data_IF_359426927364
#
_entry.id   IF_359426927364
#
_cell.length_a   1.000
_cell.length_b   1.000
_cell.length_c   1.000
_cell.angle_alpha   90.00
_cell.angle_beta   90.00
_cell.angle_gamma   90.00
#
_symmetry.space_group_name_H-M   'P 1'
#
loop_
_entity.id
_entity.type
_entity.pdbx_description
1 polymer ?
#
# COMPACT_ATOMS: atom_id res chain seq x y z
N UNK A 1 4.97 -18.77 -2.85
CA UNK A 1 3.57 -19.25 -1.47
C UNK A 1 2.31 -18.24 -2.28
N UNK A 2 1.48 -19.14 -1.96
CA UNK A 2 0.04 -18.49 -2.33
C UNK A 2 -0.25 -17.98 -1.28
N UNK A 3 -1.17 -17.11 -0.91
CA UNK A 3 -1.80 -16.90 0.51
C UNK A 3 -3.76 -16.89 0.33
N UNK A 4 -4.06 -17.40 1.18
CA UNK A 4 -6.00 -17.54 1.46
C UNK A 4 -5.90 -16.90 2.07
N UNK A 5 -7.08 -15.50 1.76
CA UNK A 5 -7.92 -15.15 3.15
C UNK A 5 -9.75 -15.08 2.87
N UNK A 6 -10.21 -15.33 4.31
CA UNK A 6 -11.54 -15.18 4.11
C UNK A 6 -12.02 -13.91 4.42
N UNK A 7 -12.83 -13.59 3.38
CA UNK A 7 -13.64 -12.41 3.29
C UNK A 7 -15.24 -12.81 3.10
N UNK A 8 -16.20 -11.53 3.10
CA UNK A 8 -17.23 -11.52 3.03
C UNK A 8 -17.45 -10.32 1.63
N UNK A 9 -17.69 -10.64 0.49
CA UNK A 9 -18.56 -10.08 -0.42
C UNK A 9 -19.70 -9.12 -0.82
N UNK A 10 -20.05 -8.07 -0.59
CA UNK A 10 -20.85 -7.35 -1.15
C UNK A 10 -21.69 -7.56 -2.30
N UNK A 11 -22.31 -8.36 -2.97
CA UNK A 11 -22.52 -7.93 -4.29
C UNK A 11 -24.43 -7.94 -4.26
N UNK A 12 -24.84 -7.05 -5.25
CA UNK A 12 -26.06 -6.56 -5.19
C UNK A 12 -27.08 -7.54 -4.90
N UNK A 13 -27.32 -6.53 -3.19
CA UNK A 13 -28.36 -6.88 -1.96
C UNK A 13 -27.77 -8.39 -1.22
N UNK A 14 -26.88 -9.05 -2.10
CA UNK A 14 -26.65 -10.00 -1.36
C UNK A 14 -25.20 -10.14 -0.45
N UNK A 15 -24.92 -11.05 0.03
CA UNK A 15 -23.63 -10.84 0.79
C UNK A 15 -22.94 -11.94 1.24
N UNK A 16 -21.68 -12.73 0.10
CA UNK A 16 -21.25 -13.64 -0.05
C UNK A 16 -20.10 -13.92 0.72
N UNK A 17 -20.72 -14.60 2.33
CA UNK A 17 -19.75 -14.54 3.26
C UNK A 17 -18.56 -15.93 3.07
N UNK A 18 -17.39 -15.62 3.88
CA UNK A 18 -16.64 -16.97 3.45
C UNK A 18 -15.65 -16.98 2.35
N UNK A 19 -15.65 -15.95 1.83
CA UNK A 19 -15.57 -16.37 0.28
C UNK A 19 -13.82 -16.13 0.29
N UNK A 20 -13.34 -17.44 -0.28
CA UNK A 20 -11.50 -17.60 -0.77
C UNK A 20 -11.19 -16.29 -1.69
N UNK A 21 -10.20 -15.89 -1.31
CA UNK A 21 -9.52 -14.86 -2.10
C UNK A 21 -8.19 -15.25 -2.15
N UNK A 22 -7.35 -15.90 -2.94
CA UNK A 22 -6.30 -16.17 -2.41
C UNK A 22 -5.07 -15.57 -3.35
N UNK A 23 -4.16 -14.96 -3.06
CA UNK A 23 -3.35 -14.79 -3.76
C UNK A 23 -1.90 -14.81 -3.86
N UNK A 24 -1.34 -15.03 -5.05
CA UNK A 24 0.15 -15.68 -5.41
C UNK A 24 -0.07 -17.00 -5.96
N UNK A 25 -1.39 -17.25 -6.20
CA UNK A 25 -1.38 -18.49 -7.54
C UNK A 25 -0.55 -18.54 -8.77
N UNK A 26 -0.86 -19.53 -9.37
CA UNK A 26 -0.45 -19.37 -11.09
C UNK A 26 -0.83 -18.78 -11.97
N UNK A 27 -1.10 -17.58 -11.94
CA UNK A 27 -1.31 -16.82 -12.66
C UNK A 27 -0.15 -16.75 -14.08
N UNK A 28 -0.37 -16.64 -14.77
CA UNK A 28 0.91 -16.33 -16.13
C UNK A 28 1.13 -14.84 -15.67
N UNK A 29 2.27 -14.93 -15.73
CA UNK A 29 3.20 -13.55 -15.61
C UNK A 29 3.26 -12.47 -16.77
N UNK A 30 2.66 -12.32 -18.22
CA UNK A 30 2.00 -11.86 -19.26
C UNK A 30 0.90 -11.37 -18.95
N UNK A 31 0.17 -11.01 -17.80
CA UNK A 31 -1.04 -10.54 -17.92
C UNK A 31 -0.96 -9.43 -16.64
N UNK A 32 0.33 -9.04 -15.91
CA UNK A 32 0.34 -8.22 -15.35
C UNK A 32 -0.04 -6.96 -15.19
N UNK A 33 -0.13 -6.34 -16.15
CA UNK A 33 -0.93 -5.40 -16.84
C UNK A 33 -2.64 -5.79 -16.28
N UNK A 34 -3.05 -6.78 -16.10
CA UNK A 34 -4.74 -6.64 -16.02
C UNK A 34 -5.42 -6.07 -14.59
N UNK A 35 -5.78 -5.82 -14.30
CA UNK A 35 -6.37 -5.14 -12.65
C UNK A 35 -6.64 -6.80 -12.16
N UNK A 36 -6.50 -7.46 -10.84
CA UNK A 36 -6.58 -8.07 -10.24
C UNK A 36 -5.56 -9.68 -10.80
N UNK A 37 -4.12 -9.17 -11.34
CA UNK A 37 -3.60 -9.97 -11.32
C UNK A 37 -2.92 -10.50 -10.16
N UNK A 38 -2.75 -11.89 -9.71
CA UNK A 38 -2.15 -12.13 -8.97
C UNK A 38 -3.44 -13.00 -7.87
N UNK A 39 -4.68 -12.48 -8.31
CA UNK A 39 -5.87 -13.00 -7.26
C UNK A 39 -6.47 -14.22 -8.46
N UNK A 40 -7.10 -15.35 -7.10
CA UNK A 40 -7.82 -16.12 -7.70
C UNK A 40 -9.10 -15.48 -6.64
N UNK A 41 -10.43 -15.87 -7.35
CA UNK A 41 -11.50 -15.95 -6.41
C UNK A 41 -12.00 -17.55 -6.76
N UNK A 42 -12.78 -18.14 -5.50
CA UNK A 42 -13.65 -18.85 -5.96
C UNK A 42 -14.85 -19.14 -7.03
N UNK A 43 -14.60 -20.33 -7.59
CA UNK A 43 -15.78 -20.46 -8.87
C UNK A 43 -17.24 -19.70 -8.54
N UNK A 44 -17.92 -20.83 -7.43
CA UNK A 44 -19.15 -20.24 -7.19
C UNK A 44 -19.79 -19.06 -6.45
N UNK A 45 -18.04 -17.81 -6.87
CA UNK A 45 -18.67 -16.34 -6.63
C UNK A 45 -18.71 -16.03 -7.60
N UNK A 46 -18.06 -16.37 -9.13
CA UNK A 46 -17.94 -16.13 -9.79
C UNK A 46 -19.61 -16.48 -10.81
N UNK A 47 -19.78 -17.09 -10.39
CA UNK A 47 -21.10 -18.06 -10.78
C UNK A 47 -21.99 -17.19 -10.17
N UNK A 48 -22.43 -16.84 -9.12
CA UNK A 48 -23.55 -16.03 -8.55
C UNK A 48 -23.28 -14.09 -9.21
N UNK A 49 -22.13 -13.70 -9.25
CA UNK A 49 -21.99 -12.57 -9.61
C UNK A 49 -22.22 -12.45 -11.35
N UNK A 50 -21.79 -13.81 -11.84
CA UNK A 50 -22.64 -13.47 -12.88
C UNK A 50 -24.24 -13.88 -13.35
N UNK A 51 -24.97 -14.45 -12.69
CA UNK A 51 -26.07 -14.74 -12.45
C UNK A 51 -26.97 -13.35 -12.14
N UNK A 52 -26.44 -12.51 -11.04
CA UNK A 52 -26.77 -11.15 -10.23
C UNK A 52 -26.75 -10.32 -11.36
N UNK A 53 -25.89 -10.13 -12.71
CA UNK A 53 -25.41 -9.45 -14.37
C UNK A 53 -26.56 -9.36 -15.12
N UNK A 54 -26.71 -11.03 -15.50
CA UNK A 54 -27.67 -10.86 -16.26
C UNK A 54 -29.11 -10.61 -15.64
N UNK A 55 -29.31 -11.24 -14.64
CA UNK A 55 -30.38 -10.68 -13.69
C UNK A 55 -30.82 -9.46 -13.59
N UNK A 56 -29.82 -8.73 -13.95
CA UNK A 56 -29.76 -6.73 -14.15
C UNK A 56 -29.84 -6.86 -12.66
N UNK A 57 -29.42 -7.32 -11.97
CA UNK A 57 -29.08 -6.87 -9.94
C UNK A 57 -28.12 -5.94 -9.63
N UNK A 58 -27.28 -6.13 -10.82
CA UNK A 58 -25.78 -6.00 -10.78
C UNK A 58 -25.08 -5.27 -12.22
N UNK A 59 -24.52 -4.31 -12.24
CA UNK A 59 -23.91 -3.80 -13.64
C UNK A 59 -22.39 -4.79 -13.66
N UNK A 60 -21.52 -5.34 -14.49
CA UNK A 60 -20.48 -5.67 -14.70
C UNK A 60 -19.31 -4.64 -14.13
N UNK A 61 -19.47 -2.99 -14.19
CA UNK A 61 -18.52 -2.46 -13.75
C UNK A 61 -18.95 -2.61 -12.31
N UNK A 62 -20.16 -2.41 -11.51
CA UNK A 62 -20.01 -2.45 -10.47
C UNK A 62 -19.40 -3.78 -9.43
N UNK A 63 -20.15 -4.99 -10.16
CA UNK A 63 -19.04 -6.14 -9.66
C UNK A 63 -17.90 -6.23 -9.71
N UNK A 64 -17.04 -5.65 -11.15
CA UNK A 64 -15.70 -5.91 -10.80
C UNK A 64 -15.15 -4.40 -9.92
N UNK A 65 -16.05 -3.44 -9.42
CA UNK A 65 -15.30 -2.38 -8.80
C UNK A 65 -15.19 -3.63 -7.35
N UNK A 66 -16.33 -3.95 -6.91
CA UNK A 66 -16.44 -4.40 -5.69
C UNK A 66 -15.67 -5.59 -5.38
N UNK A 67 -14.89 -6.86 -6.61
CA UNK A 67 -13.59 -7.77 -6.45
C UNK A 67 -12.85 -7.40 -6.76
N UNK A 68 -11.98 -5.61 -7.11
CA UNK A 68 -11.04 -5.79 -6.78
C UNK A 68 -10.87 -4.64 -5.34
N UNK A 69 -12.39 -3.99 -5.04
CA UNK A 69 -12.10 -3.67 -3.65
C UNK A 69 -11.89 -4.42 -2.32
N UNK A 70 -12.72 -5.58 -2.39
CA UNK A 70 -12.33 -6.69 -1.92
C UNK A 70 -11.14 -7.48 -1.84
N UNK A 71 -10.15 -7.33 -3.41
CA UNK A 71 -8.21 -7.56 -3.32
C UNK A 71 -8.04 -7.23 -2.36
N UNK A 72 -8.22 -5.52 -2.78
CA UNK A 72 -7.29 -4.52 -2.22
C UNK A 72 -7.44 -4.58 -0.54
N UNK A 73 -8.93 -4.58 -0.26
CA UNK A 73 -8.98 -4.77 1.45
C UNK A 73 -8.10 -6.40 2.05
N UNK A 74 -7.64 -7.39 1.07
CA UNK A 74 -6.85 -8.42 1.70
C UNK A 74 -5.22 -7.94 1.03
N UNK A 75 -5.48 -7.52 0.16
CA UNK A 75 -4.02 -6.89 0.72
C UNK A 75 -3.98 -5.75 1.58
N UNK A 76 -3.33 -6.48 2.97
CA UNK A 76 -2.39 -5.68 3.99
C UNK A 76 -1.50 -4.47 2.95
N UNK A 77 -1.86 -3.03 3.08
CA UNK A 77 -1.09 -2.43 2.09
C UNK A 77 0.51 -2.09 2.00
N UNK A 78 1.06 -3.25 0.87
CA UNK A 78 1.79 -4.06 1.22
C UNK A 78 1.99 -4.98 2.15
N UNK A 79 2.65 -6.45 2.44
CA UNK A 79 2.78 -7.27 3.12
C UNK A 79 3.22 -8.81 2.80
N UNK A 80 3.76 -8.66 1.90
CA UNK A 80 3.87 -9.51 0.65
C UNK A 80 5.15 -10.87 1.34
N UNK A 81 5.79 -10.27 2.62
CA UNK A 81 7.05 -11.19 3.32
C UNK A 81 6.89 -10.67 4.66
N UNK A 82 7.05 -11.70 5.70
CA UNK A 82 7.54 -11.71 6.86
C UNK A 82 8.39 -9.79 7.10
N UNK A 83 9.03 -9.48 6.20
CA UNK A 83 10.08 -8.05 6.38
C UNK A 83 8.71 -6.86 6.29
N UNK A 84 8.00 -7.07 5.51
CA UNK A 84 6.87 -6.06 5.23
C UNK A 84 6.07 -6.04 6.69
N UNK A 85 5.70 -7.53 6.83
CA UNK A 85 4.85 -7.65 8.42
C UNK A 85 5.80 -6.48 9.54
N UNK A 86 6.99 -7.27 9.47
CA UNK A 86 7.96 -6.32 10.90
C UNK A 86 7.66 -5.05 10.58
N UNK A 87 7.57 -4.19 8.89
CA UNK A 87 7.35 -2.97 9.49
C UNK A 87 6.35 -2.07 9.05
N UNK A 88 5.28 -2.64 8.99
CA UNK A 88 3.92 -2.38 8.76
C UNK A 88 3.87 -1.43 10.11
N UNK A 89 3.90 -1.62 11.27
CA UNK A 89 3.96 -0.77 12.21
C UNK A 89 4.78 0.88 12.19
N UNK A 90 5.86 0.63 12.09
CA UNK A 90 6.25 1.67 11.59
C UNK A 90 6.20 2.51 10.08
N UNK A 91 5.30 1.68 9.29
CA UNK A 91 5.20 2.59 8.00
C UNK A 91 3.51 3.51 8.89
N UNK A 92 2.81 2.51 9.40
CA UNK A 92 1.67 3.52 9.98
C UNK A 92 2.29 4.53 10.82
N UNK A 93 3.35 4.58 12.12
CA UNK A 93 3.67 5.53 12.38
C UNK A 93 3.98 6.56 11.58
N UNK A 94 4.90 6.22 10.49
CA UNK A 94 5.36 7.60 9.48
C UNK A 94 4.44 7.95 9.00
N UNK A 95 2.91 7.60 8.40
CA UNK A 95 2.00 8.16 7.55
C UNK A 95 1.67 8.87 8.77
N UNK A 96 1.31 8.74 9.88
CA UNK A 96 0.40 9.29 10.67
C UNK A 96 1.63 11.02 10.87
N UNK A 97 2.78 10.53 10.89
CA UNK A 97 3.93 11.87 11.19
C UNK A 97 3.70 12.50 9.83
N UNK A 98 3.45 12.17 8.65
CA UNK A 98 3.43 12.94 7.78
C UNK A 98 2.39 13.62 7.47
N UNK A 99 1.10 12.85 7.85
CA UNK A 99 -0.15 13.57 7.92
C UNK A 99 0.15 14.85 9.19
N UNK A 100 0.22 14.83 10.29
CA UNK A 100 0.57 15.89 11.14
C UNK A 100 1.30 16.76 10.93
N UNK A 101 2.59 16.31 9.94
CA UNK A 101 3.36 17.44 9.21
C UNK A 101 2.57 18.13 8.46
N UNK A 102 1.76 17.74 7.56
CA UNK A 102 1.18 18.12 6.46
C UNK A 102 0.10 19.05 6.86
N UNK A 103 -0.75 18.63 7.98
CA UNK A 103 -1.76 19.68 8.79
C UNK A 103 -0.91 21.06 9.10
N UNK A 104 0.18 20.94 9.59
CA UNK A 104 1.05 21.58 10.42
C UNK A 104 1.56 22.82 9.60
N UNK A 105 2.01 22.10 7.70
CA UNK A 105 2.27 23.07 6.86
C UNK A 105 1.08 23.35 6.52
N UNK A 106 0.24 23.32 6.39
CA UNK A 106 -1.16 24.00 5.69
C UNK A 106 -1.47 25.01 6.50
N UNK A 107 -0.73 25.07 7.85
CA UNK A 107 -1.74 26.15 8.77
C UNK A 107 -0.50 26.63 9.47
N UNK A 108 0.03 27.82 8.20
CA UNK A 108 0.85 28.99 8.50
C UNK A 108 0.68 29.63 9.66
N UNK A 109 -0.22 30.04 10.09
CA UNK A 109 -1.03 31.60 11.14
C UNK A 109 -0.58 30.20 12.83
N UNK A 110 -0.35 29.20 12.56
CA UNK A 110 -0.66 28.72 13.81
C UNK A 110 0.87 28.00 13.76
N UNK A 111 1.44 27.79 12.59
CA UNK A 111 3.14 27.50 12.96
C UNK A 111 3.57 28.28 11.97
N UNK A 112 4.07 29.37 12.07
CA UNK A 112 4.99 30.23 11.30
C UNK A 112 5.90 29.73 11.26
N UNK A 113 7.12 29.01 11.59
CA UNK A 113 8.34 28.25 11.32
C UNK A 113 8.21 27.00 11.24
N UNK A 114 9.30 26.92 9.69
CA UNK A 114 9.66 25.30 9.33
C UNK A 114 11.18 25.38 10.11
N UNK A 115 11.33 24.16 10.23
CA UNK A 115 13.08 23.74 10.43
C UNK A 115 13.88 22.95 9.24
N UNK A 116 14.79 23.19 8.33
CA UNK A 116 15.53 23.08 7.37
C UNK A 116 16.85 22.80 7.35
N UNK A 117 17.32 21.90 7.30
CA UNK A 117 18.90 21.32 7.79
C UNK A 117 19.07 21.75 9.39
N UNK A 118 18.44 21.83 10.15
CA UNK A 118 18.56 22.08 11.87
C UNK A 118 18.63 23.11 12.06
N UNK A 119 17.97 24.38 11.14
CA UNK A 119 17.75 25.91 11.08
C UNK A 119 16.50 25.95 11.34
N UNK A 120 16.12 27.31 11.62
CA UNK A 120 14.57 27.58 11.76
C UNK A 120 14.32 28.65 11.12
N UNK A 121 13.44 28.72 10.09
CA UNK A 121 13.00 29.28 9.06
C UNK A 121 11.39 30.15 8.88
N UNK A 122 11.02 31.58 8.91
CA UNK A 122 9.91 31.55 8.61
C UNK A 122 8.74 31.04 7.17
N UNK A 123 7.84 30.40 7.98
CA UNK A 123 6.72 29.84 6.71
C UNK A 123 7.06 30.42 5.28
N UNK A 124 7.36 31.50 5.17
CA UNK A 124 7.22 32.22 3.96
C UNK A 124 9.27 33.24 3.26
N UNK A 125 9.91 32.06 4.20
CA UNK A 125 11.42 31.97 3.91
C UNK A 125 11.97 32.24 2.05
N UNK A 126 12.09 32.87 1.74
CA UNK A 126 12.07 32.92 -0.15
C UNK A 126 13.76 31.39 0.09
N UNK A 127 14.47 31.56 0.73
CA UNK A 127 15.46 30.94 0.85
C UNK A 127 15.06 29.08 1.15
N UNK A 128 14.21 28.84 1.52
CA UNK A 128 13.72 27.52 1.91
C UNK A 128 12.96 27.60 1.12
N UNK A 129 12.72 26.76 -0.21
CA UNK A 129 11.93 26.62 -0.94
C UNK A 129 10.83 25.38 -0.48
N UNK A 130 9.51 25.80 -0.28
CA UNK A 130 8.41 25.08 -0.06
C UNK A 130 8.03 23.33 -0.07
N UNK A 131 9.13 23.10 -0.10
CA UNK A 131 9.00 21.36 -0.30
C UNK A 131 8.21 20.75 0.92
N UNK A 132 7.16 20.97 1.08
CA UNK A 132 6.72 19.99 1.93
C UNK A 132 6.91 19.28 2.44
N UNK A 133 6.65 18.65 3.80
CA UNK A 133 6.64 17.19 4.38
C UNK A 133 6.75 15.80 3.28
N UNK A 134 7.71 15.09 3.62
CA UNK A 134 7.82 13.84 2.68
C UNK A 134 7.19 13.04 2.69
N UNK A 135 6.34 12.39 1.80
CA UNK A 135 5.70 11.18 2.17
C UNK A 135 6.72 10.06 2.67
N UNK A 136 6.41 9.15 3.16
CA UNK A 136 7.13 8.33 3.72
C UNK A 136 6.97 6.78 2.68
N UNK A 137 7.17 6.93 1.19
CA UNK A 137 6.51 5.66 0.25
C UNK A 137 4.94 5.64 0.43
N UNK A 138 4.25 5.79 -1.11
CA UNK A 138 2.84 5.59 -1.51
C UNK A 138 2.58 4.18 -0.77
N UNK A 139 3.23 3.00 -0.58
CA UNK A 139 3.22 1.64 -0.08
C UNK A 139 4.07 1.60 1.00
N UNK A 140 3.64 0.44 2.22
CA UNK A 140 4.97 -0.09 2.89
C UNK A 140 5.71 -0.29 1.79
N UNK A 141 5.66 -1.11 0.69
CA UNK A 141 6.51 -1.54 -0.48
C UNK A 141 7.34 -0.85 -0.32
N UNK A 142 6.63 0.49 -0.99
CA UNK A 142 7.78 1.32 -1.51
C UNK A 142 8.83 2.03 0.01
N UNK A 143 7.75 1.93 1.10
CA UNK A 143 8.77 2.37 2.51
C UNK A 143 9.74 1.04 2.65
N UNK A 144 9.64 -0.19 2.47
CA UNK A 144 10.33 -1.07 3.30
C UNK A 144 12.04 -1.02 1.81
N UNK A 145 11.45 -1.10 0.58
CA UNK A 145 12.39 -1.39 -0.46
C UNK A 145 13.19 0.08 -1.00
N UNK A 146 12.51 1.17 -0.98
CA UNK A 146 12.71 2.55 -1.63
C UNK A 146 13.42 3.27 -0.71
N UNK A 147 13.05 3.42 0.47
CA UNK A 147 13.07 4.26 1.58
C UNK A 147 14.84 3.81 2.36
N UNK A 148 15.65 3.85 1.13
CA UNK A 148 16.92 3.91 1.80
C UNK A 148 17.57 5.16 0.93
N UNK A 149 16.83 5.98 0.62
CA UNK A 149 16.76 7.71 0.51
C UNK A 149 16.16 8.82 0.88
N UNK A 150 14.58 8.20 1.56
CA UNK A 150 14.06 9.58 2.07
C UNK A 150 14.06 9.63 3.53
N UNK A 151 15.06 10.88 3.79
CA UNK A 151 14.91 11.41 4.97
C UNK A 151 14.15 11.58 5.94
N UNK A 152 13.28 10.96 7.14
CA UNK A 152 12.33 11.25 7.85
C UNK A 152 12.90 11.74 9.23
N UNK A 153 12.12 12.63 9.76
CA UNK A 153 12.31 13.56 11.41
C UNK A 153 12.16 12.41 12.24
N UNK A 154 13.09 11.82 12.93
CA UNK A 154 12.86 11.11 13.83
C UNK A 154 13.61 9.18 13.52
N UNK A 155 13.65 8.76 12.26
CA UNK A 155 14.71 7.62 12.13
C UNK A 155 16.13 7.88 12.22
N UNK A 156 16.53 7.17 12.74
CA UNK A 156 18.04 7.23 12.83
C UNK A 156 18.47 6.85 11.63
N UNK A 157 19.21 7.60 11.42
CA UNK A 157 19.72 6.87 9.70
C UNK A 157 20.78 5.95 9.89
N UNK A 158 20.28 4.63 9.41
CA UNK A 158 21.31 3.84 9.57
C UNK A 158 22.67 3.38 9.24
N UNK A 159 23.24 3.04 9.82
CA UNK A 159 24.97 2.70 9.18
C UNK A 159 24.85 2.39 7.73
N UNK A 160 25.96 2.39 6.94
CA UNK A 160 25.89 1.94 5.84
C UNK A 160 25.86 0.29 6.61
N UNK A 161 26.75 -0.44 7.24
CA UNK A 161 27.05 -1.80 7.60
C UNK A 161 25.35 -2.64 8.22
N UNK A 162 24.73 -1.17 8.83
CA UNK A 162 23.31 -1.66 9.55
C UNK A 162 22.64 -2.09 8.05
N UNK A 163 22.31 -0.87 7.30
CA UNK A 163 21.64 -0.49 5.84
C UNK A 163 21.86 -2.05 5.08
N UNK A 164 23.64 -2.30 4.96
CA UNK A 164 23.70 -3.63 4.48
C UNK A 164 23.13 -4.73 4.88
N UNK A 165 23.42 -4.88 6.10
CA UNK A 165 22.75 -6.00 6.73
C UNK A 165 20.96 -6.16 6.74
N UNK A 166 20.73 -4.98 6.46
CA UNK A 166 19.11 -4.68 6.01
C UNK A 166 18.76 -4.76 4.60
N UNK A 167 19.96 -4.87 3.62
CA UNK A 167 19.48 -4.80 2.45
C UNK A 167 20.85 -5.22 1.67
N UNK A 168 20.47 -5.72 0.38
CA UNK A 168 18.70 -6.59 -0.15
C UNK A 168 19.28 -8.10 -0.32
N UNK A 169 19.25 -9.33 -0.08
CA UNK A 169 18.41 -10.00 -1.25
C UNK A 169 17.42 -9.60 -1.95
N UNK A 170 18.12 -8.62 -3.56
CA UNK A 170 17.08 -8.18 -3.74
C UNK A 170 16.07 -8.88 -4.96
N UNK A 171 15.70 -10.53 -4.50
CA UNK A 171 15.15 -11.38 -4.74
C UNK A 171 14.60 -11.51 -3.50
N UNK A 172 13.34 -11.23 -3.13
CA UNK A 172 12.02 -11.55 -2.33
C UNK A 172 11.14 -11.70 -3.88
N UNK A 173 11.34 -12.78 -4.02
CA UNK A 173 10.49 -13.84 -5.11
C UNK A 173 9.33 -13.41 -5.56
N UNK A 174 8.48 -12.71 -3.92
CA UNK A 174 7.53 -12.14 -3.72
C UNK A 174 7.04 -10.48 -4.15
N UNK A 175 7.84 -10.19 -3.67
CA UNK A 175 7.84 -8.38 -4.29
C UNK A 175 8.65 -8.08 -5.23
N UNK A 176 9.55 -8.76 -5.94
CA UNK A 176 10.39 -8.85 -7.27
C UNK A 176 10.65 -10.47 -7.52
N UNK A 177 9.40 -10.92 -8.39
CA UNK A 177 9.95 -11.70 -8.91
C UNK A 177 10.59 -12.25 -10.03
N UNK A 178 11.83 -12.81 -10.29
CA UNK A 178 12.63 -12.82 -11.34
C UNK A 178 12.20 -13.30 -12.47
N UNK A 179 12.24 -12.94 -13.48
CA UNK A 179 11.44 -13.56 -14.75
C UNK A 179 11.27 -14.59 -15.37
#
# INVERSE_FOLDING_TARGET
>A
MSRSFRVDIELAESRHEDVALSWGGWSSQRRRDVPGFGWDVELPVVVRLLEAIEGGRTSAAEARAELLAAALACVPNSGCCPRCEDRAEGYRRALAEFEQARRRFADAGRYPFLVNSGTLHRWDCPTVPGAGPTHPGRSLQQYVHEARYSWHPGQRRLSDAEAARLSPDRHCVTCHPLG
#
